data_IF_070756255335
#
_entry.id   IF_070756255335
#
_cell.length_a   1.000
_cell.length_b   1.000
_cell.length_c   1.000
_cell.angle_alpha   90.00
_cell.angle_beta   90.00
_cell.angle_gamma   90.00
#
_symmetry.space_group_name_H-M   'P 1'
#
loop_
_entity.id
_entity.type
_entity.pdbx_description
1 polymer ?
#
# COMPACT_ATOMS: atom_id res chain seq x y z
N UNK A 1 -13.21 37.27 -37.08
CA UNK A 1 -11.88 37.44 -36.69
C UNK A 1 -11.82 36.15 -35.48
N UNK A 2 -11.25 34.99 -36.22
CA UNK A 2 -10.99 33.90 -35.90
C UNK A 2 -9.87 33.55 -34.54
N UNK A 3 -10.41 33.77 -33.10
CA UNK A 3 -8.72 33.60 -32.70
C UNK A 3 -8.72 32.42 -31.98
N UNK A 4 -7.73 31.30 -32.86
CA UNK A 4 -7.43 30.00 -32.55
C UNK A 4 -7.20 29.89 -30.97
N UNK A 5 -8.05 29.21 -29.90
CA UNK A 5 -7.41 28.93 -28.64
C UNK A 5 -6.16 27.52 -28.80
N UNK A 6 -5.06 28.05 -28.57
CA UNK A 6 -4.00 27.35 -28.35
C UNK A 6 -4.12 26.14 -27.38
N UNK A 7 -4.86 24.76 -27.31
CA UNK A 7 -4.66 23.73 -26.56
C UNK A 7 -3.56 23.70 -25.92
N UNK A 8 -3.03 24.23 -24.95
CA UNK A 8 -1.88 23.56 -24.45
C UNK A 8 -2.53 22.54 -22.75
N UNK A 9 -2.17 21.26 -23.74
CA UNK A 9 -2.51 20.27 -22.46
C UNK A 9 -1.84 20.60 -20.93
N UNK A 10 -2.02 21.32 -19.84
CA UNK A 10 -0.94 21.48 -18.84
C UNK A 10 -1.33 20.25 -18.17
N UNK A 11 -0.76 19.12 -17.53
CA UNK A 11 0.01 18.17 -17.29
C UNK A 11 -0.78 18.43 -15.47
N UNK A 12 -1.70 17.42 -15.50
CA UNK A 12 -2.56 17.18 -14.31
C UNK A 12 -1.47 16.12 -12.96
N UNK A 13 -1.30 16.77 -12.09
CA UNK A 13 -0.47 16.06 -10.99
C UNK A 13 -0.60 16.38 -9.50
N UNK A 14 -0.47 15.40 -8.90
CA UNK A 14 0.34 15.68 -7.32
C UNK A 14 -0.25 15.73 -6.35
N UNK A 15 -0.44 14.84 -5.63
CA UNK A 15 -0.93 14.86 -3.81
C UNK A 15 -0.82 13.15 -3.41
N UNK A 16 -0.36 12.62 -3.72
CA UNK A 16 -0.53 10.80 -4.04
C UNK A 16 1.01 10.43 -2.91
N UNK A 17 2.17 11.32 -3.33
CA UNK A 17 3.28 10.72 -2.87
C UNK A 17 3.21 10.79 -1.65
N UNK A 18 2.55 11.42 -0.26
CA UNK A 18 2.40 11.01 0.95
C UNK A 18 1.62 9.62 1.09
N UNK A 19 0.66 9.69 0.44
CA UNK A 19 -0.20 8.40 0.54
C UNK A 19 0.54 7.13 -0.20
N UNK A 20 0.84 7.30 -1.31
CA UNK A 20 1.83 5.54 -2.05
C UNK A 20 2.87 5.54 -1.46
N UNK A 21 3.73 6.62 -0.46
CA UNK A 21 4.94 6.39 0.16
C UNK A 21 4.61 5.84 1.29
N UNK A 22 3.42 6.21 2.00
CA UNK A 22 2.99 5.72 3.47
C UNK A 22 2.28 4.47 3.31
N UNK A 23 2.01 4.43 1.93
CA UNK A 23 1.17 3.21 1.50
C UNK A 23 1.78 1.63 1.58
N UNK A 24 3.00 2.33 0.28
CA UNK A 24 4.21 1.38 0.51
C UNK A 24 4.60 0.96 1.74
N UNK A 25 4.91 1.59 2.89
CA UNK A 25 4.87 1.23 3.95
C UNK A 25 3.77 0.81 5.12
N UNK A 26 2.78 1.31 4.92
CA UNK A 26 1.66 1.01 6.19
C UNK A 26 0.72 0.35 5.55
N UNK A 27 0.34 0.13 4.26
CA UNK A 27 -1.03 -0.71 3.90
C UNK A 27 -0.36 -1.85 3.00
N UNK A 28 0.99 -2.28 2.81
CA UNK A 28 1.88 -3.70 2.28
C UNK A 28 2.41 -3.84 3.41
N UNK A 29 1.92 -5.27 4.07
CA UNK A 29 3.29 -6.21 3.97
C UNK A 29 4.09 -6.42 3.85
N UNK A 30 4.95 -5.33 2.81
CA UNK A 30 6.13 -5.29 1.66
C UNK A 30 6.95 -6.23 1.93
N UNK A 31 6.79 -7.02 3.49
CA UNK A 31 8.33 -7.62 3.00
C UNK A 31 8.06 -9.11 3.74
N UNK A 32 8.76 -9.68 2.39
CA UNK A 32 8.51 -11.42 1.94
C UNK A 32 9.79 -11.96 2.59
N UNK A 33 9.89 -12.98 2.96
CA UNK A 33 10.24 -14.33 2.94
C UNK A 33 11.33 -15.22 2.51
N UNK A 34 11.95 -15.91 3.54
CA UNK A 34 12.97 -17.14 2.84
C UNK A 34 11.99 -18.09 2.48
N UNK A 35 12.41 -18.40 1.34
CA UNK A 35 11.78 -20.44 1.05
C UNK A 35 13.39 -21.15 1.19
N UNK A 36 13.36 -22.23 2.11
CA UNK A 36 14.15 -23.01 1.88
C UNK A 36 13.77 -23.73 0.96
N UNK A 37 14.33 -23.99 -0.36
CA UNK A 37 14.57 -25.12 -1.19
C UNK A 37 15.93 -25.25 -1.72
N UNK A 38 16.38 -26.41 -0.69
CA UNK A 38 17.40 -27.26 -1.63
C UNK A 38 17.20 -28.91 -0.74
N UNK A 39 16.89 -29.43 -1.04
CA UNK A 39 16.86 -31.30 -0.44
C UNK A 39 16.97 -31.91 -1.38
N UNK A 40 18.60 -31.80 -2.03
CA UNK A 40 18.60 -33.28 -2.06
C UNK A 40 18.23 -34.49 -1.44
N UNK A 41 18.60 -35.79 -2.13
CA UNK A 41 18.14 -36.68 -1.53
C UNK A 41 19.51 -37.37 -0.74
N UNK A 42 19.60 -37.42 0.22
CA UNK A 42 20.79 -38.53 0.79
C UNK A 42 20.06 -39.67 1.05
N UNK A 43 20.21 -40.77 0.64
CA UNK A 43 19.74 -42.37 0.81
C UNK A 43 20.51 -42.33 2.32
N UNK A 44 19.61 -42.72 3.73
CA UNK A 44 20.35 -43.37 4.54
C UNK A 44 19.21 -44.03 5.12
N UNK A 45 19.19 -45.62 5.09
CA UNK A 45 18.36 -46.43 5.96
C UNK A 45 18.77 -46.39 7.41
N UNK A 46 18.01 -45.39 7.98
CA UNK A 46 18.46 -46.19 10.07
C UNK A 46 16.97 -46.25 10.26
N UNK A 47 16.30 -46.96 11.07
CA UNK A 47 15.35 -48.02 11.71
C UNK A 47 14.92 -46.64 12.92
N UNK A 48 13.82 -46.03 12.47
CA UNK A 48 13.33 -44.89 13.03
C UNK A 48 11.89 -45.36 14.00
N UNK A 49 12.38 -45.03 15.68
CA UNK A 49 11.86 -44.79 16.75
C UNK A 49 11.06 -44.11 16.55
N UNK A 50 9.35 -43.92 16.97
CA UNK A 50 8.52 -42.36 16.35
C UNK A 50 9.09 -42.04 17.85
N UNK A 51 9.97 -40.90 17.35
CA UNK A 51 10.22 -39.31 17.89
C UNK A 51 10.23 -38.50 17.62
N UNK A 52 9.75 -37.55 18.09
CA UNK A 52 9.16 -36.04 17.93
C UNK A 52 10.74 -35.35 16.68
N UNK A 53 10.02 -35.55 15.22
CA UNK A 53 11.36 -34.60 14.36
C UNK A 53 11.56 -33.07 14.86
N UNK A 54 12.24 -32.81 15.35
CA UNK A 54 12.79 -31.06 15.47
C UNK A 54 13.30 -30.72 14.12
N UNK A 55 12.23 -29.75 13.52
CA UNK A 55 12.81 -29.26 12.05
C UNK A 55 13.96 -28.04 12.62
N UNK A 56 14.85 -27.82 12.91
CA UNK A 56 15.58 -26.89 12.49
C UNK A 56 15.71 -26.01 11.37
N UNK A 57 15.23 -24.99 11.77
CA UNK A 57 15.29 -23.38 11.40
C UNK A 57 15.98 -23.17 11.18
N UNK A 58 16.80 -22.99 10.18
CA UNK A 58 18.18 -22.56 9.84
C UNK A 58 17.93 -21.20 10.19
N UNK A 59 19.31 -20.51 11.13
CA UNK A 59 19.35 -18.91 10.76
C UNK A 59 19.54 -18.68 9.44
N UNK A 60 18.83 -17.34 9.51
CA UNK A 60 19.22 -16.21 8.22
C UNK A 60 19.76 -14.87 9.05
N UNK A 61 20.54 -14.72 7.64
CA UNK A 61 21.56 -13.41 7.59
C UNK A 61 21.06 -12.22 7.44
N UNK A 62 21.13 -11.12 7.94
CA UNK A 62 20.53 -9.78 7.66
C UNK A 62 21.54 -9.63 6.29
N UNK A 63 20.32 -9.11 5.29
CA UNK A 63 21.21 -8.24 3.92
C UNK A 63 20.31 -7.44 3.82
N UNK A 64 20.90 -6.26 3.13
CA UNK A 64 20.62 -4.94 2.33
C UNK A 64 20.60 -5.07 1.07
N UNK A 65 19.27 -4.08 0.48
CA UNK A 65 18.92 -4.51 -0.67
C UNK A 65 18.79 -2.94 -1.03
N UNK A 66 19.64 -2.38 -1.72
CA UNK A 66 19.87 -0.98 -2.25
C UNK A 66 18.42 -1.06 -3.94
N UNK A 67 17.32 -0.42 -3.08
CA UNK A 67 15.92 -0.21 -4.03
C UNK A 67 16.55 0.82 -4.85
N UNK A 68 16.43 1.41 -6.01
CA UNK A 68 16.27 2.39 -7.09
C UNK A 68 15.17 2.13 -7.34
N UNK A 69 14.06 3.59 -7.29
CA UNK A 69 13.15 3.58 -7.97
C UNK A 69 12.81 4.56 -8.80
N UNK A 70 11.64 4.89 -9.93
CA UNK A 70 11.27 5.39 -10.61
C UNK A 70 10.24 6.12 -9.74
N UNK A 71 9.48 6.91 -10.33
CA UNK A 71 8.17 7.93 -9.63
C UNK A 71 7.61 7.83 -11.15
N UNK A 72 6.33 7.82 -11.41
CA UNK A 72 5.57 8.07 -12.44
C UNK A 72 4.40 7.89 -11.97
N UNK A 73 3.96 8.65 -10.84
CA UNK A 73 2.86 8.85 -10.27
C UNK A 73 2.12 10.45 -11.10
N UNK A 74 1.30 10.37 -11.70
CA UNK A 74 0.67 11.86 -12.55
C UNK A 74 0.52 12.77 -11.54
N UNK A 75 0.12 12.32 -10.35
CA UNK A 75 0.01 13.28 -9.23
C UNK A 75 1.44 14.27 -8.61
N UNK A 76 2.41 13.42 -8.86
CA UNK A 76 3.67 14.34 -8.55
C UNK A 76 4.61 14.82 -8.99
N UNK A 77 4.41 14.01 -10.30
CA UNK A 77 5.27 14.19 -11.26
C UNK A 77 6.69 13.23 -11.77
N UNK A 78 7.34 13.28 -12.80
CA UNK A 78 7.90 11.96 -12.82
C UNK A 78 9.44 12.10 -12.09
N UNK A 79 9.97 10.83 -11.58
CA UNK A 79 11.15 11.41 -10.59
C UNK A 79 11.69 10.08 -10.00
N UNK A 80 13.19 10.33 -9.78
CA UNK A 80 13.84 9.11 -9.12
C UNK A 80 13.95 9.21 -7.96
N UNK A 81 14.11 7.75 -7.19
CA UNK A 81 14.12 7.76 -5.67
C UNK A 81 15.30 6.85 -5.63
N UNK A 82 15.95 7.30 -4.48
CA UNK A 82 16.91 5.82 -3.64
C UNK A 82 16.52 5.25 -2.74
N UNK A 83 16.62 3.79 -2.40
CA UNK A 83 16.06 3.40 -1.10
C UNK A 83 17.29 2.83 -0.63
N UNK A 84 17.02 2.20 0.44
CA UNK A 84 18.17 1.01 1.07
C UNK A 84 17.10 0.22 2.47
N UNK A 85 17.08 -0.93 1.87
CA UNK A 85 16.05 -2.04 2.66
C UNK A 85 17.01 -2.99 3.42
N UNK A 86 16.93 -3.01 5.09
CA UNK A 86 17.31 -3.87 5.75
C UNK A 86 17.02 -4.90 6.07
N UNK A 87 16.75 -6.21 5.74
CA UNK A 87 16.13 -7.09 6.23
C UNK A 87 16.70 -7.89 7.38
N UNK A 88 16.16 -8.03 8.66
CA UNK A 88 16.57 -8.40 9.84
C UNK A 88 16.86 -9.71 9.33
N UNK A 89 18.41 -10.17 10.33
CA UNK A 89 18.70 -11.59 10.48
C UNK A 89 17.68 -12.50 10.94
N UNK A 90 16.65 -13.17 11.21
CA UNK A 90 16.56 -14.53 12.17
C UNK A 90 17.52 -15.32 12.94
N UNK A 91 17.09 -15.59 13.93
CA UNK A 91 17.72 -17.00 15.05
C UNK A 91 17.17 -17.80 14.16
N UNK A 92 18.16 -18.77 14.54
CA UNK A 92 17.79 -20.79 14.14
C UNK A 92 16.58 -20.61 15.50
N UNK A 93 15.15 -21.16 15.35
CA UNK A 93 14.01 -21.24 16.30
C UNK A 93 13.49 -22.78 15.95
N UNK A 94 14.00 -23.40 16.91
CA UNK A 94 13.89 -24.78 17.17
C UNK A 94 12.21 -24.66 16.94
N UNK A 95 11.81 -25.30 16.05
CA UNK A 95 9.99 -25.94 16.25
C UNK A 95 9.50 -26.96 16.15
N UNK A 96 8.62 -27.14 17.62
CA UNK A 96 8.54 -28.75 17.88
C UNK A 96 7.39 -28.94 16.48
N UNK A 97 7.70 -29.53 15.36
CA UNK A 97 6.67 -30.14 14.63
C UNK A 97 5.49 -30.90 15.10
N UNK A 98 4.61 -30.48 15.66
CA UNK A 98 3.31 -31.21 15.88
C UNK A 98 2.60 -31.73 14.72
N UNK A 99 2.98 -32.91 14.37
CA UNK A 99 2.10 -33.74 13.47
C UNK A 99 1.41 -34.13 13.72
N UNK A 100 0.01 -33.55 13.84
CA UNK A 100 -1.71 -33.80 13.98
C UNK A 100 -2.18 -34.32 13.06
N UNK A 101 -2.02 -35.52 12.55
CA UNK A 101 -1.97 -36.34 11.51
C UNK A 101 -3.51 -37.06 11.60
N UNK A 102 -4.51 -36.06 12.63
CA UNK A 102 -6.15 -36.15 12.51
C UNK A 102 -6.69 -35.17 12.86
N UNK A 103 -6.66 -34.15 12.61
CA UNK A 103 -7.76 -32.70 12.78
C UNK A 103 -8.53 -32.53 11.44
N UNK A 104 -9.34 -33.32 11.77
CA UNK A 104 -10.83 -32.83 10.61
C UNK A 104 -10.97 -32.06 10.91
N UNK A 105 -11.28 -30.81 11.01
CA UNK A 105 -11.24 -29.48 11.42
C UNK A 105 -10.15 -28.15 10.80
N UNK A 106 -10.81 -27.83 9.84
CA UNK A 106 -10.45 -26.41 9.52
C UNK A 106 -9.44 -25.32 10.17
N UNK A 107 -8.06 -26.26 10.53
CA UNK A 107 -6.69 -24.93 11.18
C UNK A 107 -6.50 -24.29 9.33
N UNK A 108 -7.11 -23.45 9.88
CA UNK A 108 -7.16 -22.09 8.93
C UNK A 108 -4.98 -22.10 8.33
N UNK A 109 -4.50 -22.36 7.37
CA UNK A 109 -3.04 -22.48 7.15
C UNK A 109 -2.84 -20.92 7.33
N UNK A 110 -1.31 -20.65 8.20
CA UNK A 110 -0.99 -19.58 8.48
C UNK A 110 -0.04 -19.02 7.29
N UNK A 111 -0.29 -18.23 7.37
CA UNK A 111 0.76 -17.33 6.06
C UNK A 111 2.09 -17.36 6.84
N UNK A 112 2.78 -17.21 6.33
CA UNK A 112 4.22 -16.84 6.60
C UNK A 112 4.11 -15.33 7.58
N UNK A 113 5.04 -15.43 8.05
CA UNK A 113 4.83 -13.94 9.26
C UNK A 113 5.64 -13.03 8.26
N UNK A 114 5.25 -11.63 8.06
CA UNK A 114 6.29 -10.90 7.32
C UNK A 114 7.56 -10.78 8.27
N UNK A 115 8.89 -10.11 7.38
CA UNK A 115 10.30 -10.42 7.85
C UNK A 115 10.05 -8.88 8.75
N UNK A 116 11.13 -8.85 9.49
CA UNK A 116 11.82 -7.60 9.72
C UNK A 116 12.46 -7.20 9.13
N UNK A 117 12.33 -5.92 8.88
CA UNK A 117 13.35 -4.58 7.82
C UNK A 117 12.75 -3.70 8.60
N UNK A 118 14.31 -2.86 8.02
CA UNK A 118 14.39 -1.41 8.37
C UNK A 118 14.54 -0.92 6.89
N UNK A 119 13.75 0.50 6.46
CA UNK A 119 14.01 0.70 5.12
C UNK A 119 14.23 2.27 5.33
N UNK A 120 15.34 3.16 4.83
CA UNK A 120 15.59 4.64 4.71
C UNK A 120 15.49 4.88 2.81
N UNK A 121 14.94 5.93 2.73
CA UNK A 121 15.09 6.27 1.46
C UNK A 121 14.29 8.33 0.85
N UNK A 122 14.57 8.31 -0.09
CA UNK A 122 14.16 9.58 -0.98
C UNK A 122 14.38 9.49 -1.97
N UNK A 123 13.40 10.45 -2.32
CA UNK A 123 12.94 10.94 -3.91
C UNK A 123 12.83 12.60 -4.27
N UNK A 124 13.54 12.63 -5.70
CA UNK A 124 12.86 13.78 -6.45
C UNK A 124 12.55 13.93 -7.44
N UNK A 125 11.26 15.00 -8.52
CA UNK A 125 10.52 14.72 -9.10
C UNK A 125 10.75 16.01 -9.99
N UNK A 126 10.55 16.31 -10.95
CA UNK A 126 10.64 17.00 -12.38
C UNK A 126 9.74 18.44 -12.09
N UNK A 127 8.47 18.23 -11.33
CA UNK A 127 7.94 19.03 -10.68
C UNK A 127 8.31 19.65 -8.66
N UNK A 128 9.72 19.42 -8.36
CA UNK A 128 10.49 20.04 -7.89
C UNK A 128 9.87 19.17 -6.45
N UNK A 129 8.54 18.28 -6.23
CA UNK A 129 8.39 17.53 -4.95
C UNK A 129 9.45 16.33 -4.59
N UNK A 130 9.76 16.51 -3.62
CA UNK A 130 10.79 15.77 -2.60
C UNK A 130 10.29 15.54 -1.84
N UNK A 131 11.39 14.02 -1.22
CA UNK A 131 10.57 13.62 0.07
C UNK A 131 12.01 12.48 0.56
N UNK A 132 12.02 12.57 2.15
CA UNK A 132 12.80 11.79 2.62
C UNK A 132 12.29 10.64 3.84
N UNK A 133 12.56 9.08 4.19
CA UNK A 133 11.63 8.83 4.89
C UNK A 133 12.94 7.92 5.42
N UNK A 134 12.07 7.06 7.20
CA UNK A 134 12.25 6.33 7.42
C UNK A 134 11.34 5.44 7.95
N UNK A 135 11.69 3.53 7.74
CA UNK A 135 10.35 2.78 8.01
C UNK A 135 11.06 2.04 8.71
N UNK A 136 10.12 0.96 9.82
CA UNK A 136 11.04 -0.45 10.75
C UNK A 136 9.11 -0.89 10.24
N UNK A 137 9.64 -2.45 10.00
CA UNK A 137 8.52 -3.43 10.45
C UNK A 137 8.88 -4.43 11.05
N UNK A 138 8.25 -4.88 12.02
CA UNK A 138 8.74 -5.95 13.03
C UNK A 138 7.41 -6.94 13.40
N UNK A 139 7.45 -8.28 13.04
CA UNK A 139 7.04 -9.65 13.55
C UNK A 139 7.46 -10.14 14.48
N UNK A 140 7.56 -10.40 15.38
CA UNK A 140 7.43 -10.94 16.91
C UNK A 140 6.39 -11.89 17.03
N UNK A 141 7.13 -12.81 18.42
CA UNK A 141 6.46 -14.00 18.94
C UNK A 141 5.36 -14.82 18.12
N UNK A 142 6.61 -15.30 17.44
CA UNK A 142 5.37 -16.37 16.17
C UNK A 142 4.25 -15.24 15.42
N UNK A 143 4.73 -14.69 14.82
CA UNK A 143 3.64 -13.10 14.64
C UNK A 143 2.40 -12.90 15.31
N UNK A 144 2.41 -12.97 16.51
CA UNK A 144 1.73 -12.55 17.81
C UNK A 144 1.43 -10.98 17.39
N UNK A 145 2.34 -10.44 17.44
CA UNK A 145 2.44 -8.86 17.33
C UNK A 145 3.05 -8.39 16.05
N UNK A 146 2.25 -7.65 15.64
CA UNK A 146 3.18 -6.76 14.12
C UNK A 146 3.28 -5.33 14.61
N UNK A 147 4.60 -4.95 14.18
CA UNK A 147 4.66 -3.34 14.81
C UNK A 147 5.46 -2.17 13.13
N UNK A 148 5.10 -1.25 12.97
CA UNK A 148 5.56 -0.38 12.15
C UNK A 148 5.46 1.18 12.56
N UNK A 149 6.37 1.60 12.18
CA UNK A 149 6.70 3.00 12.61
C UNK A 149 7.55 3.58 11.25
N UNK A 150 6.86 4.73 10.89
CA UNK A 150 7.65 5.57 10.15
C UNK A 150 7.52 7.06 10.55
N UNK A 151 8.55 7.41 9.86
CA UNK A 151 8.83 9.18 9.99
C UNK A 151 9.26 9.29 8.73
N UNK A 152 8.83 10.98 8.35
CA UNK A 152 9.03 11.23 6.70
C UNK A 152 8.87 12.92 6.80
N UNK A 153 9.83 13.65 5.74
CA UNK A 153 9.47 14.75 5.72
C UNK A 153 9.61 14.86 3.69
N UNK A 154 8.31 15.70 3.58
CA UNK A 154 8.37 16.15 2.37
C UNK A 154 8.33 17.11 1.74
N UNK A 155 8.58 17.72 0.85
CA UNK A 155 8.02 18.84 0.08
C UNK A 155 6.79 18.37 -1.08
N UNK A 156 6.03 18.92 -1.19
CA UNK A 156 4.65 18.26 -2.41
C UNK A 156 4.27 19.28 -2.90
N UNK A 157 4.50 19.62 -4.29
CA UNK A 157 4.02 20.59 -5.18
C UNK A 157 3.07 19.50 -6.02
N UNK A 158 1.56 19.72 -5.82
CA UNK A 158 -0.02 19.64 -6.33
C UNK A 158 -0.59 20.17 -6.77
N UNK A 159 -1.66 19.30 -7.14
CA UNK A 159 -2.76 19.79 -7.81
C UNK A 159 -3.79 19.22 -6.84
N UNK A 160 -4.99 20.34 -6.78
CA UNK A 160 -6.40 19.96 -5.93
C UNK A 160 -7.20 20.20 -7.10
N UNK A 161 -8.34 19.17 -7.24
CA UNK A 161 -9.21 19.30 -7.89
C UNK A 161 -10.74 19.89 -7.00
N UNK A 162 -11.16 20.82 -7.89
CA UNK A 162 -13.05 21.21 -7.45
C UNK A 162 -13.82 20.94 -8.73
N UNK A 163 -14.01 20.13 -9.07
CA UNK A 163 -15.15 19.32 -10.16
C UNK A 163 -13.72 19.35 -11.12
N UNK A 164 -13.95 20.14 -12.36
CA UNK A 164 -12.96 20.26 -13.55
C UNK A 164 -11.66 20.95 -13.17
N UNK A 165 -11.99 22.53 -12.33
CA UNK A 165 -10.78 23.20 -12.13
C UNK A 165 -9.91 22.82 -11.29
N UNK A 166 -8.45 22.98 -11.64
CA UNK A 166 -7.20 22.69 -10.96
C UNK A 166 -6.61 23.89 -9.95
N UNK A 167 -5.92 23.31 -9.11
CA UNK A 167 -5.73 24.37 -7.83
C UNK A 167 -4.17 24.41 -7.67
N UNK A 168 -3.29 24.85 -8.30
CA UNK A 168 -1.86 24.11 -7.73
C UNK A 168 -1.43 24.82 -6.51
N UNK A 169 -0.80 23.92 -5.32
CA UNK A 169 -0.44 23.78 -3.96
C UNK A 169 0.89 23.56 -4.23
N UNK A 170 1.58 23.73 -3.04
CA UNK A 170 2.30 23.11 -2.02
C UNK A 170 2.05 23.21 -0.64
N UNK A 171 2.41 21.57 -0.57
CA UNK A 171 2.58 21.02 0.96
C UNK A 171 4.31 20.40 1.62
N UNK A 172 4.47 21.22 2.72
CA UNK A 172 5.72 21.24 3.26
C UNK A 172 5.28 20.34 4.59
N UNK A 173 5.59 18.96 5.07
CA UNK A 173 4.92 18.17 5.84
C UNK A 173 5.86 17.20 6.76
N UNK A 174 5.69 17.38 7.60
CA UNK A 174 6.34 16.10 8.55
C UNK A 174 5.70 15.18 9.04
N UNK A 175 5.79 13.80 8.79
CA UNK A 175 4.71 12.59 9.18
C UNK A 175 5.28 12.02 10.64
N UNK A 176 5.03 11.54 11.20
CA UNK A 176 4.79 10.31 12.11
C UNK A 176 3.76 9.81 11.99
N UNK A 177 3.81 8.31 11.78
CA UNK A 177 3.05 6.73 11.87
C UNK A 177 3.74 6.06 12.59
N UNK A 178 2.65 5.45 13.47
CA UNK A 178 3.15 4.12 14.33
C UNK A 178 2.07 3.03 14.41
N UNK A 179 2.02 1.87 14.16
CA UNK A 179 1.09 0.99 14.64
C UNK A 179 1.78 -0.23 15.05
N UNK A 180 0.62 -0.82 15.83
CA UNK A 180 0.50 -2.04 16.54
C UNK A 180 -0.41 -3.12 16.76
N UNK A 181 0.16 -4.23 16.65
CA UNK A 181 -1.51 -4.78 16.05
C UNK A 181 -1.00 -6.43 16.88
N UNK A 182 -1.96 -6.74 17.48
CA UNK A 182 -1.82 -8.35 18.22
C UNK A 182 -2.73 -9.19 17.47
N UNK A 183 -2.51 -10.33 17.50
CA UNK A 183 -3.08 -11.95 16.80
C UNK A 183 -4.09 -11.97 17.76
N UNK A 184 -5.11 -12.69 17.64
CA UNK A 184 -6.33 -13.19 18.60
C UNK A 184 -6.06 -14.49 18.29
N UNK A 185 -5.60 -15.34 19.27
CA UNK A 185 -4.93 -16.43 19.70
C UNK A 185 -4.37 -16.99 18.51
N UNK A 186 -4.77 -18.32 18.13
CA UNK A 186 -4.43 -18.68 17.21
C UNK A 186 -5.21 -18.41 15.66
N UNK A 187 -5.72 -17.76 15.50
CA UNK A 187 -6.87 -17.28 14.52
C UNK A 187 -5.58 -16.36 13.10
N UNK A 188 -6.31 -15.96 12.25
CA UNK A 188 -5.89 -15.06 11.40
C UNK A 188 -6.47 -13.65 11.20
N UNK A 189 -6.52 -13.55 12.48
CA UNK A 189 -7.63 -11.97 12.94
C UNK A 189 -6.53 -11.63 13.34
N UNK A 190 -6.59 -10.23 13.67
CA UNK A 190 -5.43 -9.03 13.97
C UNK A 190 -5.84 -7.78 14.99
N UNK A 191 -6.08 -7.62 15.93
CA UNK A 191 -6.63 -6.22 16.48
C UNK A 191 -5.36 -5.28 16.16
N UNK A 192 -5.68 -3.95 15.65
CA UNK A 192 -4.39 -3.41 15.87
C UNK A 192 -5.11 -1.57 16.14
N UNK A 193 -4.04 -1.02 16.62
CA UNK A 193 -4.15 0.29 17.32
C UNK A 193 -3.27 0.97 16.30
N UNK A 194 -3.63 2.56 16.12
CA UNK A 194 -2.48 3.34 15.20
C UNK A 194 -2.20 5.15 15.68
N UNK A 195 -1.31 5.69 15.73
CA UNK A 195 -1.24 6.82 15.75
C UNK A 195 -0.61 7.33 14.73
N UNK A 196 -0.93 8.60 14.24
CA UNK A 196 -0.49 9.58 12.87
C UNK A 196 -0.64 11.06 13.52
N UNK A 197 0.32 11.91 12.95
CA UNK A 197 1.03 13.04 12.93
C UNK A 197 1.76 13.45 11.41
N UNK A 198 0.82 14.81 11.24
CA UNK A 198 1.35 15.47 10.29
C UNK A 198 0.74 16.71 10.35
N UNK A 199 2.47 17.23 10.78
CA UNK A 199 2.70 18.78 10.83
C UNK A 199 3.33 19.17 9.46
N UNK A 200 2.40 20.76 9.21
CA UNK A 200 2.54 21.12 7.73
C UNK A 200 2.50 22.54 7.51
N UNK A 201 2.45 23.33 6.23
CA UNK A 201 2.47 24.34 5.78
C UNK A 201 1.90 24.12 4.43
N UNK A 202 0.54 24.47 3.93
CA UNK A 202 -0.10 24.70 2.61
C UNK A 202 0.40 25.84 2.13
N UNK A 203 0.58 26.47 0.96
CA UNK A 203 0.48 26.88 -0.26
C UNK A 203 -0.35 26.74 -1.09
N UNK A 204 -0.82 28.07 -1.28
CA UNK A 204 -1.49 27.75 -3.05
C UNK A 204 -1.02 28.89 -3.91
N UNK A 205 -0.91 28.58 -5.10
CA UNK A 205 -0.52 29.67 -6.19
C UNK A 205 -1.69 30.14 -6.60
N UNK A 206 -2.45 30.79 -6.10
CA UNK A 206 -3.75 31.31 -6.35
C UNK A 206 -3.58 33.10 -6.34
N UNK A 207 -3.93 33.74 -7.20
CA UNK A 207 -4.31 35.61 -7.26
C UNK A 207 -5.25 35.44 -6.29
N UNK A 208 -4.90 36.40 -5.26
CA UNK A 208 -5.66 36.77 -4.21
C UNK A 208 -7.40 37.14 -4.85
N UNK A 209 -8.31 36.40 -3.75
CA UNK A 209 -9.61 36.46 -4.00
C UNK A 209 -10.70 35.47 -5.04
N UNK A 210 -9.92 34.75 -4.83
CA UNK A 210 -10.24 33.51 -6.40
C UNK A 210 -10.31 32.08 -5.57
N UNK A 211 -9.24 32.40 -4.18
CA UNK A 211 -9.40 31.39 -3.47
C UNK A 211 -10.84 30.68 -2.91
N UNK A 212 -10.97 28.93 -3.17
CA UNK A 212 -12.86 29.03 -1.89
C UNK A 212 -12.25 29.31 -0.58
N UNK A 213 -12.67 29.43 0.29
CA UNK A 213 -12.26 29.74 1.67
C UNK A 213 -11.62 28.81 2.61
N UNK A 214 -12.49 27.32 1.83
CA UNK A 214 -11.78 25.76 2.45
C UNK A 214 -10.36 25.47 2.01
N UNK A 215 -9.79 26.31 1.01
CA UNK A 215 -8.40 26.63 1.10
C UNK A 215 -7.36 27.26 1.41
N UNK A 216 -7.66 28.34 2.39
CA UNK A 216 -6.84 28.88 3.00
C UNK A 216 -6.14 28.22 4.11
N UNK A 217 -5.86 27.66 4.35
CA UNK A 217 -5.10 26.64 5.53
C UNK A 217 -3.50 26.78 5.02
N UNK A 218 -3.07 27.17 5.88
CA UNK A 218 -1.79 27.56 5.96
C UNK A 218 -0.69 26.97 7.01
N UNK A 219 -0.49 26.76 8.27
CA UNK A 219 0.07 26.32 8.94
C UNK A 219 -1.19 24.76 9.29
N UNK A 220 -0.37 23.89 9.31
CA UNK A 220 -1.88 23.09 10.40
C UNK A 220 -1.10 21.64 11.18
N UNK A 221 -1.78 21.16 12.04
CA UNK A 221 -1.30 19.57 12.47
C UNK A 221 -2.42 18.95 12.68
N UNK A 222 -2.28 17.91 11.87
CA UNK A 222 -3.24 16.93 12.21
C UNK A 222 -2.75 15.53 12.70
N UNK A 223 -3.44 15.60 13.83
CA UNK A 223 -3.60 14.11 14.96
C UNK A 223 -4.50 13.62 14.75
N UNK A 224 -4.04 12.09 14.73
CA UNK A 224 -5.13 11.02 14.38
C UNK A 224 -4.65 9.72 15.42
N UNK A 225 -5.79 8.78 15.55
CA UNK A 225 -5.52 7.88 16.18
C UNK A 225 -6.36 6.72 15.73
N UNK A 226 -6.35 5.57 15.57
CA UNK A 226 -7.10 4.37 14.71
C UNK A 226 -7.50 3.00 15.72
N UNK A 227 -8.38 2.26 15.05
CA UNK A 227 -8.62 1.30 15.45
C UNK A 227 -8.36 0.44 14.59
N UNK A 228 -7.98 -0.61 13.87
CA UNK A 228 -8.10 -1.59 13.31
C UNK A 228 -8.30 -3.31 13.42
N UNK A 229 -9.41 -3.77 12.54
CA UNK A 229 -9.59 -5.32 12.80
C UNK A 229 -9.37 -5.98 11.29
N UNK A 230 -8.22 -6.73 11.33
CA UNK A 230 -7.96 -7.36 10.19
C UNK A 230 -7.82 -8.74 10.68
N UNK A 231 -8.36 -9.38 9.36
CA UNK A 231 -8.48 -10.72 9.16
C UNK A 231 -7.40 -11.02 7.79
N UNK A 232 -6.34 -12.00 7.81
CA UNK A 232 -5.17 -12.57 7.17
C UNK A 232 -5.07 -13.51 6.90
N UNK A 233 -4.98 -14.42 6.04
CA UNK A 233 -5.11 -15.28 5.69
C UNK A 233 -4.23 -15.72 4.29
N UNK A 234 -3.66 -14.91 4.21
CA UNK A 234 -2.54 -15.01 2.23
C UNK A 234 -1.88 -15.84 2.83
N UNK A 235 -1.56 -16.52 1.59
CA UNK A 235 -0.26 -17.69 1.84
C UNK A 235 1.51 -17.15 2.07
N UNK A 236 1.39 -15.86 1.45
CA UNK A 236 2.05 -14.43 1.62
C UNK A 236 1.76 -13.39 1.13
N UNK A 237 2.41 -12.24 1.44
CA UNK A 237 2.50 -10.60 1.59
C UNK A 237 2.73 -10.25 0.48
N UNK A 238 3.74 -10.70 -0.62
CA UNK A 238 4.62 -9.78 -1.69
C UNK A 238 4.08 -10.36 -3.08
N UNK A 239 3.73 -11.47 -3.19
CA UNK A 239 2.69 -11.83 -4.48
C UNK A 239 2.09 -13.61 -4.47
N UNK A 240 0.80 -12.99 -3.36
CA UNK A 240 -0.40 -13.64 -3.00
C UNK A 240 -0.45 -15.03 -4.16
N UNK A 241 -0.87 -16.16 -3.85
CA UNK A 241 -1.39 -16.85 -4.63
C UNK A 241 -2.67 -17.06 -3.78
N UNK A 242 -2.77 -17.48 -3.02
CA UNK A 242 -3.96 -17.81 -2.36
C UNK A 242 -4.50 -16.95 -0.80
N UNK A 243 -5.33 -16.91 -0.48
CA UNK A 243 -5.98 -16.69 0.93
C UNK A 243 -6.80 -15.23 0.27
N UNK A 244 -7.24 -14.95 2.03
CA UNK A 244 -7.80 -13.50 1.96
C UNK A 244 -7.20 -12.28 3.24
N UNK A 245 -7.50 -11.10 2.35
CA UNK A 245 -7.34 -10.24 3.49
C UNK A 245 -8.22 -8.83 3.71
N UNK A 246 -8.71 -9.05 5.04
CA UNK A 246 -10.14 -7.86 5.14
C UNK A 246 -8.96 -7.14 5.83
N UNK A 247 -9.38 -5.72 5.85
CA UNK A 247 -8.56 -4.76 7.08
C UNK A 247 -10.05 -3.83 7.32
N UNK A 248 -10.82 -3.30 8.37
CA UNK A 248 -11.28 -2.76 8.40
C UNK A 248 -10.55 -1.68 9.21
N UNK A 249 -9.96 -0.14 9.40
CA UNK A 249 -9.20 0.88 9.60
C UNK A 249 -10.25 2.33 9.93
N UNK A 250 -10.07 2.33 11.78
CA UNK A 250 -11.17 3.56 11.40
C UNK A 250 -10.33 4.61 12.36
N UNK A 251 -10.08 5.62 11.83
CA UNK A 251 -9.25 6.73 11.99
C UNK A 251 -10.02 7.99 12.63
N UNK A 252 -9.88 8.17 13.67
CA UNK A 252 -10.25 9.63 14.36
C UNK A 252 -9.19 10.39 14.92
N UNK A 253 -9.38 11.72 14.14
CA UNK A 253 -8.95 13.04 14.06
C UNK A 253 -9.66 14.62 15.39
N UNK A 254 -9.21 14.53 16.03
CA UNK A 254 -9.82 15.49 16.99
C UNK A 254 -8.95 16.66 17.70
N UNK A 255 -9.62 17.90 18.16
CA UNK A 255 -9.29 18.92 18.46
C UNK A 255 -8.20 18.16 20.14
N UNK A 256 -8.91 17.79 20.41
CA UNK A 256 -8.63 17.06 22.07
C UNK A 256 -7.32 16.08 21.92
N UNK A 257 -7.03 15.46 20.73
CA UNK A 257 -5.75 14.87 20.17
C UNK A 257 -4.01 16.00 19.90
N UNK A 258 -4.86 17.02 19.77
CA UNK A 258 -4.09 18.60 19.71
C UNK A 258 -4.27 18.67 17.99
N UNK A 259 -5.17 18.02 16.94
CA UNK A 259 -5.59 17.85 15.78
C UNK A 259 -6.12 19.66 15.45
N UNK A 260 -6.05 20.13 14.41
CA UNK A 260 -6.77 21.20 13.60
C UNK A 260 -7.96 21.27 13.38
N UNK A 261 -7.83 19.62 12.92
CA UNK A 261 -9.14 19.25 12.20
C UNK A 261 -9.83 18.07 13.43
N UNK A 262 -11.30 18.23 13.16
CA UNK A 262 -11.95 17.24 13.33
C UNK A 262 -13.21 16.42 12.48
N UNK A 263 -12.60 15.16 11.95
CA UNK A 263 -13.12 14.25 11.49
C UNK A 263 -12.92 12.58 11.85
N UNK A 264 -13.52 11.75 11.28
CA UNK A 264 -13.68 10.82 11.04
C UNK A 264 -13.36 9.50 9.44
N UNK A 265 -11.97 9.06 9.45
CA UNK A 265 -12.29 8.72 8.68
C UNK A 265 -12.07 6.95 8.50
N UNK A 266 -13.13 6.19 7.67
CA UNK A 266 -13.32 4.69 7.78
C UNK A 266 -13.00 3.98 6.26
N UNK A 267 -11.84 3.16 6.48
CA UNK A 267 -11.80 2.64 5.18
C UNK A 267 -11.87 1.19 5.37
N UNK A 268 -12.44 0.76 4.58
CA UNK A 268 -12.20 -1.29 4.17
C UNK A 268 -11.56 -1.41 3.13
N UNK A 269 -10.49 -2.51 3.36
CA UNK A 269 -9.85 -3.52 2.29
C UNK A 269 -10.55 -4.45 2.11
N UNK A 270 -10.75 -5.20 1.23
CA UNK A 270 -11.00 -6.91 0.72
C UNK A 270 -10.24 -7.17 -0.32
N UNK A 271 -9.27 -7.99 -0.39
CA UNK A 271 -8.57 -9.00 -0.95
C UNK A 271 -8.81 -10.26 -1.14
N UNK A 272 -8.54 -10.99 -2.51
CA UNK A 272 -9.28 -12.27 -2.10
C UNK A 272 -8.46 -12.53 -3.49
N UNK A 273 -7.32 -14.03 -3.23
CA UNK A 273 -6.25 -14.56 -4.21
C UNK A 273 -6.61 -15.81 -4.29
N UNK A 274 -6.79 -16.58 -5.52
CA UNK A 274 -7.24 -17.90 -5.79
C UNK A 274 -6.41 -18.13 -7.01
N UNK A 275 -5.82 -19.52 -6.80
CA UNK A 275 -5.30 -20.36 -7.59
C UNK A 275 -6.37 -21.19 -8.02
N UNK A 276 -6.45 -20.45 -9.76
CA UNK A 276 -7.32 -21.51 -10.54
C UNK A 276 -7.11 -22.55 -11.52
N UNK A 277 -5.72 -22.24 -11.89
CA UNK A 277 -4.75 -22.94 -12.77
C UNK A 277 -3.44 -23.55 -12.06
N UNK A 278 -2.87 -24.41 -12.56
CA UNK A 278 -1.03 -24.69 -12.00
C UNK A 278 0.24 -23.40 -12.35
N UNK A 279 -0.85 -22.66 -13.02
CA UNK A 279 0.27 -21.25 -13.82
C UNK A 279 -0.73 -20.13 -13.78
N UNK A 280 -2.01 -20.39 -13.16
CA UNK A 280 -2.86 -19.34 -13.81
C UNK A 280 -3.74 -18.75 -12.37
N UNK A 281 -3.47 -17.60 -11.77
CA UNK A 281 -4.14 -16.52 -10.34
C UNK A 281 -5.50 -15.72 -10.65
N UNK A 282 -5.57 -15.67 -10.22
CA UNK A 282 -6.88 -14.41 -9.93
C UNK A 282 -7.05 -13.90 -8.73
N UNK A 283 -6.82 -12.30 -8.47
CA UNK A 283 -6.95 -11.48 -7.69
C UNK A 283 -8.80 -10.47 -7.91
N UNK A 284 -8.45 -10.45 -6.36
CA UNK A 284 -9.70 -9.58 -6.31
C UNK A 284 -9.72 -8.92 -5.11
N UNK A 285 -9.86 -7.24 -6.03
CA UNK A 285 -9.97 -6.44 -5.12
C UNK A 285 -10.94 -5.23 -4.75
N UNK A 286 -11.31 -5.07 -3.18
CA UNK A 286 -12.26 -4.20 -2.83
C UNK A 286 -11.91 -3.57 -2.15
N UNK A 287 -11.72 -1.51 -2.28
CA UNK A 287 -11.29 -0.34 -1.25
C UNK A 287 -12.23 0.27 -1.54
N UNK A 288 -12.63 1.08 -0.53
CA UNK A 288 -13.60 2.00 0.38
C UNK A 288 -13.33 2.63 1.26
N UNK A 289 -13.10 3.96 1.09
CA UNK A 289 -12.59 4.93 2.27
C UNK A 289 -13.85 5.79 2.63
N UNK A 290 -14.19 6.24 3.37
CA UNK A 290 -15.22 7.42 3.78
C UNK A 290 -15.05 8.63 4.96
N UNK A 291 -15.29 9.76 4.75
CA UNK A 291 -15.44 10.51 5.80
C UNK A 291 -16.33 10.99 6.50
N UNK A 292 -16.25 11.45 7.39
CA UNK A 292 -17.25 12.13 8.52
C UNK A 292 -17.11 13.59 9.38
N UNK A 293 -17.47 14.34 9.20
CA UNK A 293 -16.95 15.44 10.09
C UNK A 293 -16.50 16.40 8.66
N UNK A 294 -15.17 17.65 9.54
CA UNK A 294 -14.84 18.49 8.90
C UNK A 294 -13.28 17.86 8.26
N UNK A 295 -13.62 17.39 7.46
CA UNK A 295 -11.70 16.54 6.88
C UNK A 295 -11.20 17.62 5.66
N UNK A 296 -9.76 17.84 6.28
CA UNK A 296 -8.95 18.61 4.82
C UNK A 296 -8.82 18.00 3.89
N UNK A 297 -8.88 19.07 2.49
CA UNK A 297 -9.13 18.86 1.40
C UNK A 297 -7.92 17.55 1.22
N UNK A 298 -6.97 17.47 1.53
CA UNK A 298 -5.95 16.33 1.58
C UNK A 298 -6.02 14.79 2.08
N UNK A 299 -7.40 15.32 2.85
CA UNK A 299 -7.48 13.66 3.44
C UNK A 299 -8.63 13.25 3.32
N UNK A 300 -9.44 14.11 1.92
CA UNK A 300 -10.98 13.80 1.20
C UNK A 300 -10.38 12.32 0.75
N UNK A 301 -11.26 11.15 0.61
CA UNK A 301 -11.18 10.17 0.07
C UNK A 301 -10.88 10.28 -1.68
N UNK A 302 -10.42 9.15 -2.40
CA UNK A 302 -10.24 9.11 -3.42
C UNK A 302 -9.95 7.52 -3.97
N UNK A 303 -10.67 7.60 -5.16
CA UNK A 303 -10.29 6.80 -6.61
C UNK A 303 -8.84 6.26 -6.53
N UNK A 304 -8.24 5.14 -5.50
CA UNK A 304 -7.00 4.26 -6.03
C UNK A 304 -7.26 3.65 -6.80
N UNK A 305 -7.14 3.25 -8.22
CA UNK A 305 -6.65 2.38 -9.02
C UNK A 305 -5.57 2.85 -9.91
N UNK A 306 -4.47 1.87 -10.66
CA UNK A 306 -4.17 1.87 -11.80
C UNK A 306 -4.63 2.42 -12.99
N UNK A 307 -3.74 3.57 -13.14
CA UNK A 307 -4.12 4.33 -14.39
C UNK A 307 -5.06 5.89 -13.92
N UNK A 308 -5.62 5.94 -12.77
CA UNK A 308 -5.61 6.97 -12.40
C UNK A 308 -4.87 8.04 -11.46
N UNK A 309 -4.99 9.11 -11.69
CA UNK A 309 -4.20 9.88 -10.91
C UNK A 309 -4.74 10.18 -9.48
N UNK A 310 -3.54 10.37 -8.97
CA UNK A 310 -3.75 10.63 -7.12
C UNK A 310 -4.62 11.62 -6.85
N UNK A 311 -5.98 11.64 -6.06
CA UNK A 311 -6.61 12.61 -5.85
C UNK A 311 -7.98 13.60 -6.69
N UNK A 312 -7.44 12.64 -8.05
CA UNK A 312 -8.23 13.35 -9.39
C UNK A 312 -9.82 13.07 -8.98
N UNK A 313 -9.98 12.16 -8.53
CA UNK A 313 -11.90 11.03 -8.55
C UNK A 313 -11.95 11.19 -6.78
N UNK A 314 -12.20 12.76 -6.52
CA UNK A 314 -12.44 13.01 -4.55
C UNK A 314 -13.86 12.75 -3.69
N UNK A 315 -14.13 12.15 -3.41
CA UNK A 315 -15.92 12.46 -3.17
C UNK A 315 -15.36 12.11 -0.97
N UNK A 316 -16.68 12.46 -0.14
CA UNK A 316 -17.05 11.98 0.92
C UNK A 316 -16.98 10.47 1.04
N UNK A 317 -17.32 9.82 0.05
CA UNK A 317 -16.97 8.39 -0.05
C UNK A 317 -16.40 8.08 -1.41
N UNK A 318 -15.06 7.17 -1.52
CA UNK A 318 -14.64 7.07 -2.73
C UNK A 318 -14.58 5.10 -2.42
N UNK A 319 -14.16 4.74 -3.80
CA UNK A 319 -14.23 3.46 -3.57
C UNK A 319 -13.71 2.92 -4.82
N UNK A 320 -13.15 1.67 -5.05
CA UNK A 320 -12.89 0.73 -6.17
C UNK A 320 -12.52 -0.72 -6.10
N UNK A 321 -12.93 -1.36 -7.10
CA UNK A 321 -13.04 -2.28 -7.78
C UNK A 321 -11.78 -2.89 -8.46
N UNK A 322 -11.43 -4.07 -8.67
CA UNK A 322 -9.97 -4.49 -9.16
C UNK A 322 -9.84 -6.31 -9.67
N UNK A 323 -10.24 -6.36 -10.44
CA UNK A 323 -9.79 -7.88 -11.12
C UNK A 323 -8.43 -7.95 -11.73
N UNK A 324 -7.42 -8.47 -10.90
CA UNK A 324 -5.84 -9.05 -11.81
C UNK A 324 -6.05 -10.84 -12.03
N UNK A 325 -6.07 -11.02 -13.45
CA UNK A 325 -5.09 -12.00 -13.87
C UNK A 325 -3.80 -12.74 -13.84
N UNK A 326 -3.27 -13.48 -13.34
CA UNK A 326 -1.66 -13.39 -13.48
C UNK A 326 -1.61 -14.57 -13.98
N UNK A 327 -0.56 -15.03 -15.05
CA UNK A 327 -0.02 -16.06 -15.36
C UNK A 327 1.75 -16.33 -15.38
N UNK A 328 1.68 -17.08 -14.77
CA UNK A 328 3.06 -17.70 -14.50
C UNK A 328 3.47 -18.16 -16.09
N UNK A 329 4.35 -17.75 -16.63
CA UNK A 329 5.38 -18.02 -17.95
C UNK A 329 6.28 -19.12 -17.71
N UNK A 330 6.89 -18.42 -16.37
CA UNK A 330 8.22 -19.28 -16.14
C UNK A 330 8.53 -19.67 -14.16
N UNK A 331 9.40 -20.13 -13.66
CA UNK A 331 9.66 -19.73 -12.07
C UNK A 331 9.54 -18.04 -11.69
N UNK A 332 10.37 -17.54 -13.11
CA UNK A 332 10.63 -16.39 -12.49
C UNK A 332 10.10 -14.96 -12.97
N UNK A 333 9.12 -15.59 -14.06
CA UNK A 333 8.53 -14.28 -15.13
C UNK A 333 6.59 -14.87 -15.06
N UNK A 334 6.31 -13.82 -14.92
CA UNK A 334 4.50 -13.67 -14.86
C UNK A 334 3.78 -12.71 -15.48
N UNK A 335 2.86 -12.65 -16.29
CA UNK A 335 2.04 -11.98 -17.26
C UNK A 335 1.36 -11.44 -16.16
N UNK A 336 0.59 -9.85 -16.11
CA UNK A 336 -0.30 -9.47 -16.00
C UNK A 336 -1.25 -9.09 -16.65
N UNK A 337 -2.77 -8.87 -16.64
CA UNK A 337 -3.51 -8.27 -17.11
C UNK A 337 -4.82 -7.91 -16.03
N UNK A 338 -5.20 -6.91 -15.89
CA UNK A 338 -5.99 -6.44 -15.17
C UNK A 338 -7.51 -5.01 -15.36
N UNK A 339 -8.54 -4.83 -14.46
CA UNK A 339 -9.19 -3.89 -15.04
C UNK A 339 -9.95 -3.43 -13.89
N UNK A 340 -9.84 -2.26 -13.42
CA UNK A 340 -11.18 -2.03 -12.32
C UNK A 340 -12.26 -0.65 -12.64
N UNK A 341 -12.63 -0.54 -11.94
CA UNK A 341 -13.63 0.48 -11.51
C UNK A 341 -14.10 1.34 -10.52
N UNK A 342 -13.98 2.74 -10.50
CA UNK A 342 -14.05 3.28 -9.31
C UNK A 342 -15.58 4.26 -9.04
N UNK A 343 -15.73 4.59 -7.98
CA UNK A 343 -17.05 5.32 -8.10
C UNK A 343 -16.10 6.41 -6.63
N UNK A 344 -17.12 7.60 -6.57
CA UNK A 344 -17.27 8.72 -5.69
C UNK A 344 -18.80 9.11 -5.69
N UNK A 345 -18.53 9.72 -4.45
CA UNK A 345 -20.12 10.15 -3.80
C UNK A 345 -19.66 11.21 -2.93
N UNK A 346 -20.72 12.22 -3.16
CA UNK A 346 -20.80 13.36 -2.28
C UNK A 346 -21.99 13.71 -0.96
N UNK A 347 -21.79 14.23 0.26
CA UNK A 347 -23.18 14.05 0.98
C UNK A 347 -23.74 14.85 0.57
N UNK A 348 -23.54 16.23 -0.12
CA UNK A 348 -24.05 17.37 -1.46
C UNK A 348 -24.45 17.15 -2.02
N UNK A 349 -25.55 16.58 -2.56
CA UNK A 349 -26.36 16.16 -4.20
C UNK A 349 -26.08 17.51 -4.98
N UNK A 350 -25.58 18.43 -4.27
CA UNK A 350 -25.60 19.35 -5.59
C UNK A 350 -23.99 19.21 -6.21
N UNK A 351 -23.39 18.50 -5.99
CA UNK A 351 -22.20 18.28 -6.34
C UNK A 351 -22.32 17.04 -7.21
N UNK A 352 -21.82 17.53 -8.36
CA UNK A 352 -21.96 15.71 -9.89
C UNK A 352 -21.22 15.22 -9.16
N UNK A 353 -21.25 13.89 -9.69
CA UNK A 353 -20.28 12.48 -9.24
C UNK A 353 -20.33 12.33 -10.48
N UNK A 354 -18.72 11.77 -10.61
CA UNK A 354 -18.66 10.96 -12.42
C UNK A 354 -19.27 9.34 -12.12
N UNK A 355 -19.39 9.56 -12.84
CA UNK A 355 -20.15 7.56 -12.83
C UNK A 355 -19.56 6.63 -13.67
N UNK A 356 -18.49 7.24 -14.75
CA UNK A 356 -17.42 6.48 -15.64
C UNK A 356 -16.14 6.35 -15.40
N UNK A 357 -16.02 5.82 -13.79
CA UNK A 357 -14.09 5.73 -13.75
C UNK A 357 -14.16 4.23 -14.14
N UNK A 358 -13.36 4.00 -14.99
CA UNK A 358 -13.05 2.56 -15.62
C UNK A 358 -11.20 2.90 -16.09
N UNK A 359 -10.79 1.79 -15.67
CA UNK A 359 -9.30 1.51 -15.87
C UNK A 359 -9.07 -0.22 -16.70
N UNK A 360 -7.74 -0.01 -17.23
CA UNK A 360 -7.18 -1.43 -17.42
C UNK A 360 -5.84 -1.70 -18.46
N UNK A 361 -5.34 -2.83 -18.27
CA UNK A 361 -3.99 -2.72 -18.19
C UNK A 361 -3.51 -4.00 -18.32
N UNK A 362 -1.92 -4.05 -18.38
CA UNK A 362 -1.30 -5.33 -18.48
C UNK A 362 0.01 -4.97 -18.30
N UNK A 363 0.96 -6.04 -17.52
CA UNK A 363 2.32 -5.24 -16.98
C UNK A 363 2.97 -7.06 -17.05
N UNK A 364 4.11 -7.01 -16.36
CA UNK A 364 4.90 -8.47 -16.43
C UNK A 364 5.54 -8.01 -14.96
N UNK A 365 5.67 -9.53 -14.60
CA UNK A 365 6.25 -9.62 -13.14
C UNK A 365 7.37 -10.30 -13.40
N UNK A 366 9.33 -9.89 -12.38
CA UNK A 366 9.82 -10.48 -12.45
C UNK A 366 10.42 -10.69 -11.24
N UNK A 367 11.01 -12.13 -10.42
CA UNK A 367 11.14 -12.57 -9.14
C UNK A 367 12.53 -12.19 -9.20
N UNK A 368 13.18 -10.65 -8.24
CA UNK A 368 14.61 -10.10 -8.54
C UNK A 368 15.59 -11.39 -7.36
N UNK A 369 14.85 -11.59 -6.54
CA UNK A 369 15.08 -12.52 -5.38
C UNK A 369 14.36 -13.62 -4.92
N UNK A 370 14.78 -14.48 -5.52
CA UNK A 370 14.05 -15.87 -5.12
C UNK A 370 14.03 -16.27 -3.67
N UNK A 371 14.97 -16.21 -3.17
CA UNK A 371 15.46 -16.59 -1.31
C UNK A 371 14.36 -15.70 -0.32
N UNK A 372 14.26 -14.22 -1.27
CA UNK A 372 13.37 -12.85 -0.88
C UNK A 372 12.07 -13.44 -0.74
N UNK A 373 11.77 -14.15 -2.11
CA UNK A 373 10.62 -14.08 -2.84
C UNK A 373 9.99 -12.25 -3.49
N UNK A 374 11.25 -11.42 -3.42
CA UNK A 374 10.84 -10.39 -4.05
C UNK A 374 10.89 -10.32 -5.45
N UNK A 375 9.56 -9.47 -5.70
CA UNK A 375 9.40 -9.16 -7.19
C UNK A 375 9.13 -7.54 -7.44
N UNK A 376 9.38 -7.53 -8.78
CA UNK A 376 9.29 -6.23 -9.44
C UNK A 376 8.20 -5.94 -10.28
N UNK A 377 7.56 -5.35 -10.46
CA UNK A 377 6.70 -5.21 -11.62
C UNK A 377 6.61 -3.94 -12.56
N UNK A 378 6.28 -4.19 -13.83
CA UNK A 378 6.14 -2.69 -14.77
C UNK A 378 4.27 -3.30 -15.10
N UNK A 379 3.52 -1.85 -14.97
CA UNK A 379 2.06 -2.13 -15.42
C UNK A 379 2.45 -0.64 -16.28
N UNK A 380 1.52 -0.65 -17.51
CA UNK A 380 0.83 0.14 -17.83
C UNK A 380 -0.63 -0.19 -17.77
N UNK A 381 -1.55 1.00 -17.46
CA UNK A 381 -2.35 0.86 -17.26
C UNK A 381 -3.11 2.65 -17.99
N UNK A 382 -4.64 2.30 -18.44
CA UNK A 382 -5.45 3.42 -19.43
C UNK A 382 -6.21 3.60 -18.73
N UNK A 383 -6.63 4.71 -17.84
CA UNK A 383 -7.92 5.42 -17.72
C UNK A 383 -8.97 6.36 -18.32
N UNK A 384 -9.58 6.95 -17.91
CA UNK A 384 -10.21 8.55 -18.61
C UNK A 384 -9.08 9.51 -18.15
N UNK A 385 -7.83 9.58 -17.85
CA UNK A 385 -7.00 10.38 -17.98
C UNK A 385 -5.76 10.17 -18.82
N UNK A 386 -5.74 9.04 -19.62
CA UNK A 386 -5.37 8.87 -20.38
C UNK A 386 -4.18 7.35 -20.13
N UNK A 387 -2.60 7.27 -20.49
CA UNK A 387 -1.78 6.19 -20.25
C UNK A 387 -0.83 6.26 -19.41
N UNK A 388 -0.95 5.62 -18.22
CA UNK A 388 0.28 5.83 -17.11
C UNK A 388 0.81 4.54 -16.94
N UNK A 389 2.22 4.17 -16.86
CA UNK A 389 3.27 3.65 -16.39
C UNK A 389 3.65 2.92 -15.06
N UNK A 390 3.69 1.97 -14.59
CA UNK A 390 4.15 2.03 -13.15
C UNK A 390 4.80 0.66 -12.67
N UNK A 391 6.53 1.46 -11.92
CA UNK A 391 6.92 0.67 -11.02
C UNK A 391 6.91 0.40 -9.75
N UNK A 392 6.91 -0.93 -9.91
CA UNK A 392 6.50 -1.88 -8.58
C UNK A 392 7.08 -2.62 -7.87
N UNK A 393 6.91 -2.54 -6.34
CA UNK A 393 7.75 -3.99 -5.40
C UNK A 393 6.46 -4.72 -5.03
N UNK A 394 6.69 -6.30 -5.38
CA UNK A 394 5.64 -7.21 -4.83
C UNK A 394 4.28 -6.81 -5.85
N UNK A 395 3.22 -7.27 -4.92
CA UNK A 395 1.92 -6.78 -5.46
C UNK A 395 1.64 -5.48 -5.34
N UNK A 396 0.47 -4.64 -6.22
CA UNK A 396 0.07 -3.38 -6.08
C UNK A 396 -0.70 -3.44 -5.26
N UNK A 397 -1.21 -4.55 -4.62
CA UNK A 397 -2.82 -4.12 -3.35
C UNK A 397 -1.89 -4.68 -2.12
#
# INVERSE_FOLDING_TARGET
MTSTLNNSGGDIKHAAALLAFLSLFAGSSVFAQNSDADSEPETSSETAVPGTEVTESKAVKGRFLPAPFVITEPAIGKGLGLGMIYFHGREAVERPRIQSANAIGNTARRGKPPPTATAAGGFYTDNETAGVAVAHSRSMLDDKYRIVGILASMDIHATYYEQDQGFDFNLDADAIYARGQRRMGDSNVFFGLSFGVLDGDIGFDIEPGVAPDALLVSDFTDVGVAGSAIYDSRDESMMPGAGQLFDLTIWRHDDFLGSDFNYTNTRIKALSFHQLAEKFFLGLRLDVAGNNGDAPFFAIPFVELRGIPAMRYQGDTAGAIEIEGRYAISPRWAAVAFTGAGFVDWDDSSIPTEDDIYTYGFGARFQLFTEQNVWIGLDIAEGPEGSNWYIQIGHPW
#
